data_IF_663792274105
#
_entry.id   IF_663792274105
#
_cell.length_a   1.000
_cell.length_b   1.000
_cell.length_c   1.000
_cell.angle_alpha   90.00
_cell.angle_beta   90.00
_cell.angle_gamma   90.00
#
_symmetry.space_group_name_H-M   'P 1'
#
loop_
_entity.id
_entity.type
_entity.pdbx_description
1 polymer ?
#
# COMPACT_ATOMS: atom_id res chain seq x y z
N UNK A 1 10.09 17.55 29.01
CA UNK A 1 10.11 17.02 27.26
C UNK A 1 11.40 15.80 27.73
N UNK A 2 10.88 14.15 27.66
CA UNK A 2 11.43 12.87 27.60
C UNK A 2 11.75 12.65 26.30
N UNK A 3 12.84 11.71 26.45
CA UNK A 3 13.13 11.11 25.31
C UNK A 3 12.96 9.89 25.56
N UNK A 4 12.03 9.01 24.31
CA UNK A 4 11.61 7.62 24.33
C UNK A 4 11.98 7.12 22.65
N UNK A 5 12.37 5.29 22.61
CA UNK A 5 12.84 5.20 21.47
C UNK A 5 11.60 4.17 21.08
N UNK A 6 11.50 4.01 20.20
CA UNK A 6 10.37 3.08 19.23
C UNK A 6 11.70 2.45 17.89
N UNK A 7 12.46 1.64 18.57
CA UNK A 7 13.46 0.91 17.34
C UNK A 7 12.82 0.27 16.17
N UNK A 8 11.64 0.22 16.54
CA UNK A 8 10.54 -0.80 15.18
C UNK A 8 10.18 0.36 14.04
N UNK A 9 10.55 1.52 14.20
CA UNK A 9 10.00 2.67 13.49
C UNK A 9 10.73 2.68 11.95
N UNK A 10 12.25 2.46 11.94
CA UNK A 10 13.21 2.22 11.04
C UNK A 10 13.05 1.19 9.83
N UNK A 11 11.67 -0.14 10.62
CA UNK A 11 10.79 -0.53 9.07
C UNK A 11 9.28 -0.15 8.81
N UNK A 12 9.06 0.77 9.74
CA UNK A 12 7.36 1.19 9.12
C UNK A 12 7.39 1.90 7.65
N UNK A 13 8.20 1.82 6.97
CA UNK A 13 8.11 2.51 5.52
C UNK A 13 8.15 1.12 4.65
N UNK A 14 9.18 0.15 4.86
CA UNK A 14 9.08 -1.15 4.40
C UNK A 14 8.08 -2.05 4.43
N UNK A 15 7.37 -2.20 6.28
CA UNK A 15 6.36 -2.82 6.12
C UNK A 15 5.12 -2.08 5.60
N UNK A 16 4.93 -0.64 5.74
CA UNK A 16 3.80 0.37 5.04
C UNK A 16 4.27 -0.05 3.37
N UNK A 17 5.00 -0.67 2.49
CA UNK A 17 4.96 -0.54 1.06
C UNK A 17 4.82 -1.76 0.86
N UNK A 18 4.59 -3.10 1.56
CA UNK A 18 3.89 -4.35 1.57
C UNK A 18 2.49 -4.29 1.77
N UNK A 19 2.19 -3.61 3.22
CA UNK A 19 0.43 -3.69 3.56
C UNK A 19 -0.27 -3.24 2.24
N UNK A 20 0.17 -1.72 2.67
CA UNK A 20 -0.72 -0.75 1.50
C UNK A 20 -0.68 -1.32 -0.08
N UNK A 21 0.29 -1.54 -0.33
CA UNK A 21 -0.38 -2.34 -1.73
C UNK A 21 -0.77 -3.71 -2.19
N UNK A 22 -0.24 -4.70 -1.52
CA UNK A 22 -1.29 -5.70 -1.10
C UNK A 22 -2.22 -5.35 -0.51
N UNK A 23 -3.21 -4.91 0.40
CA UNK A 23 -4.47 -3.98 0.36
C UNK A 23 -5.32 -3.51 -0.86
N UNK A 24 -4.67 -2.29 -1.51
CA UNK A 24 -4.80 -1.67 -2.39
C UNK A 24 -5.00 -3.01 -3.58
N UNK A 25 -4.70 -3.85 -4.00
CA UNK A 25 -4.53 -4.67 -5.20
C UNK A 25 -5.97 -5.82 -4.88
N UNK A 26 -6.25 -5.83 -4.26
CA UNK A 26 -7.97 -6.49 -3.70
C UNK A 26 -9.05 -5.10 -3.75
N UNK A 27 -8.91 -4.21 -2.98
CA UNK A 27 -9.52 -2.93 -2.95
C UNK A 27 -9.90 -2.53 -4.33
N UNK A 28 -8.92 -2.33 -5.01
CA UNK A 28 -9.33 -1.50 -6.36
C UNK A 28 -9.27 -3.13 -8.19
N UNK A 29 -9.58 -3.54 -6.83
CA UNK A 29 -9.99 -4.97 -7.74
C UNK A 29 -11.60 -4.81 -8.27
N UNK A 30 -12.51 -4.14 -7.59
CA UNK A 30 -13.97 -3.82 -8.11
C UNK A 30 -13.66 -2.91 -9.03
N UNK A 31 -12.78 -2.50 -9.30
CA UNK A 31 -13.18 -1.55 -10.74
C UNK A 31 -12.48 -2.28 -12.00
N UNK A 32 -13.48 -2.87 -12.27
CA UNK A 32 -13.39 -3.82 -13.46
C UNK A 32 -14.41 -3.83 -14.93
N UNK A 33 -15.28 -2.49 -14.66
CA UNK A 33 -15.79 -2.20 -15.66
C UNK A 33 -17.10 -2.91 -16.21
N UNK A 34 -18.00 -3.83 -14.77
CA UNK A 34 -18.93 -4.31 -15.08
C UNK A 34 -19.84 -3.89 -14.67
N UNK A 35 -19.76 -3.19 -13.39
CA UNK A 35 -20.74 -2.40 -13.43
C UNK A 35 -21.03 -0.52 -13.23
N UNK A 36 -19.76 0.01 -13.05
CA UNK A 36 -19.70 1.36 -13.23
C UNK A 36 -18.08 1.45 -13.68
N UNK A 37 -17.82 3.05 -14.38
CA UNK A 37 -16.91 2.99 -14.12
C UNK A 37 -16.52 3.30 -16.06
N UNK A 38 -15.51 3.29 -15.90
CA UNK A 38 -14.48 3.49 -17.52
C UNK A 38 -14.99 2.12 -17.71
N UNK A 39 -15.60 1.99 -19.08
CA UNK A 39 -15.39 0.49 -20.26
C UNK A 39 -15.08 1.02 -21.57
N UNK A 40 -14.04 -0.10 -21.50
CA UNK A 40 -13.15 -0.17 -22.92
C UNK A 40 -13.29 -1.52 -23.76
N UNK A 41 -13.12 -1.57 -24.95
CA UNK A 41 -13.11 -2.88 -25.63
C UNK A 41 -14.56 -3.64 -25.67
N UNK A 42 -15.43 -3.06 -24.96
CA UNK A 42 -17.27 -3.67 -24.74
C UNK A 42 -17.47 -3.94 -26.25
N UNK A 43 -16.98 -4.49 -27.59
CA UNK A 43 -17.78 -4.26 -28.85
C UNK A 43 -18.81 -5.48 -28.72
N UNK A 44 -18.75 -6.40 -28.22
CA UNK A 44 -19.35 -7.75 -28.51
C UNK A 44 -18.59 -8.73 -28.98
N UNK A 45 -17.00 -8.70 -29.39
CA UNK A 45 -15.94 -9.29 -29.64
C UNK A 45 -15.69 -9.94 -28.54
N UNK A 46 -14.84 -8.65 -27.65
CA UNK A 46 -13.83 -9.15 -26.12
C UNK A 46 -14.83 -9.83 -25.33
N UNK A 47 -14.39 -10.47 -25.03
CA UNK A 47 -14.56 -11.59 -23.26
C UNK A 47 -14.93 -10.46 -22.01
N UNK A 48 -15.47 -11.06 -21.52
CA UNK A 48 -15.68 -10.05 -20.18
C UNK A 48 -14.26 -9.69 -19.62
N UNK A 49 -13.50 -11.09 -19.28
CA UNK A 49 -12.31 -11.02 -18.82
C UNK A 49 -11.00 -9.81 -19.71
N UNK A 50 -11.41 -9.68 -21.26
CA UNK A 50 -10.33 -9.12 -21.78
C UNK A 50 -11.03 -7.29 -21.58
N UNK A 51 -12.67 -7.35 -22.00
CA UNK A 51 -12.89 -5.70 -21.32
C UNK A 51 -12.38 -5.54 -19.83
N UNK A 52 -12.39 -6.21 -18.97
CA UNK A 52 -12.04 -5.81 -17.36
C UNK A 52 -10.64 -5.45 -17.46
N UNK A 53 -9.44 -6.44 -18.22
CA UNK A 53 -8.06 -5.82 -19.01
C UNK A 53 -7.69 -4.89 -19.23
N UNK A 54 -8.57 -4.23 -20.15
CA UNK A 54 -8.37 -3.29 -20.95
C UNK A 54 -8.82 -1.83 -20.51
N UNK A 55 -9.95 -2.07 -19.82
CA UNK A 55 -10.57 -0.72 -18.92
C UNK A 55 -9.59 -0.56 -17.44
N UNK A 56 -8.99 -1.50 -16.53
CA UNK A 56 -8.15 -1.17 -15.86
C UNK A 56 -6.99 -0.65 -16.70
N UNK A 57 -6.21 -1.22 -17.66
CA UNK A 57 -5.15 -0.85 -18.20
C UNK A 57 -5.09 0.56 -18.75
N UNK A 58 -6.34 1.06 -19.16
CA UNK A 58 -6.74 2.31 -19.80
C UNK A 58 -7.39 3.58 -18.64
N UNK A 59 -7.42 3.29 -16.89
CA UNK A 59 -7.89 3.78 -16.14
C UNK A 59 -7.09 3.88 -15.20
N UNK A 60 -6.28 3.21 -15.08
CA UNK A 60 -4.88 3.31 -13.35
C UNK A 60 -3.73 4.02 -14.40
N UNK A 61 -3.36 4.51 -13.68
CA UNK A 61 -2.06 5.68 -14.28
C UNK A 61 -1.41 4.78 -13.76
N UNK A 62 0.35 5.05 -14.22
CA UNK A 62 1.07 4.47 -13.67
C UNK A 62 1.51 3.79 -12.58
N UNK A 63 1.72 4.88 -11.31
CA UNK A 63 1.22 4.68 -9.93
C UNK A 63 0.74 3.57 -9.76
N UNK A 64 -0.66 3.79 -9.90
CA UNK A 64 -1.59 3.27 -9.33
C UNK A 64 -1.51 1.45 -9.65
N UNK A 65 -0.70 1.10 -10.81
CA UNK A 65 -0.50 -0.02 -11.63
C UNK A 65 0.68 -0.85 -10.89
N UNK A 66 2.02 0.08 -10.91
CA UNK A 66 2.91 -0.30 -10.13
C UNK A 66 2.19 -1.40 -8.54
N UNK A 67 1.35 -0.48 -7.85
CA UNK A 67 0.89 -0.87 -6.09
C UNK A 67 0.32 -2.18 -6.49
N UNK A 68 -0.46 -1.70 -7.54
CA UNK A 68 -1.34 -3.39 -7.72
C UNK A 68 -0.57 -4.32 -7.94
N UNK A 69 0.25 -4.64 -9.04
CA UNK A 69 1.23 -5.17 -9.04
C UNK A 69 2.03 -6.13 -8.12
N UNK A 70 2.62 -5.38 -7.42
CA UNK A 70 3.67 -5.81 -6.28
C UNK A 70 2.44 -5.75 -4.92
N UNK A 71 1.40 -5.68 -5.11
CA UNK A 71 0.60 -6.45 -4.32
C UNK A 71 -0.12 -7.47 -4.42
N UNK A 72 -0.03 -7.32 -5.48
CA UNK A 72 -0.67 -8.65 -6.38
C UNK A 72 0.67 -9.94 -5.85
N UNK A 73 1.69 -9.56 -6.18
CA UNK A 73 2.71 -10.31 -5.92
C UNK A 73 2.98 -10.86 -4.57
N UNK A 74 2.77 -9.43 -3.32
CA UNK A 74 2.97 -9.69 -2.11
C UNK A 74 2.40 -11.07 -1.41
N UNK A 75 0.68 -11.03 -2.38
CA UNK A 75 -0.12 -11.99 -1.80
C UNK A 75 -0.23 -13.25 -2.43
N UNK A 76 0.55 -13.58 -3.23
CA UNK A 76 0.57 -14.64 -4.22
C UNK A 76 1.16 -15.78 -3.29
N UNK A 77 0.68 -17.07 -4.26
CA UNK A 77 1.32 -18.59 -2.93
C UNK A 77 2.76 -18.66 -3.18
N UNK A 78 3.28 -18.98 -1.91
CA UNK A 78 4.56 -19.03 -2.04
C UNK A 78 4.98 -17.87 -0.88
N UNK A 79 4.76 -16.56 -1.55
CA UNK A 79 5.41 -15.36 -1.12
C UNK A 79 4.48 -14.44 -0.05
N UNK A 80 3.50 -14.93 -0.01
CA UNK A 80 2.63 -14.38 1.41
C UNK A 80 2.94 -14.44 2.49
N UNK A 81 3.57 -15.72 3.19
CA UNK A 81 4.47 -15.49 4.52
C UNK A 81 5.93 -14.63 4.57
N UNK A 82 6.34 -14.85 3.50
CA UNK A 82 7.56 -14.29 3.14
C UNK A 82 7.46 -12.39 3.53
N UNK A 83 6.75 -11.76 3.13
CA UNK A 83 6.14 -10.59 2.85
C UNK A 83 5.14 -10.22 3.42
N UNK A 84 3.86 -10.37 2.93
CA UNK A 84 2.59 -9.84 3.76
C UNK A 84 2.38 -10.28 5.05
N UNK A 85 2.45 -11.43 5.48
CA UNK A 85 2.66 -11.82 6.67
C UNK A 85 3.71 -11.05 7.52
N UNK A 86 4.83 -11.10 6.84
CA UNK A 86 5.99 -10.36 7.74
C UNK A 86 6.20 -8.84 8.33
N UNK A 87 5.20 -8.32 7.27
CA UNK A 87 4.74 -6.62 6.96
C UNK A 87 3.77 -6.73 8.32
N UNK A 88 2.95 -7.41 8.32
CA UNK A 88 2.27 -7.81 9.51
C UNK A 88 2.59 -7.61 10.92
N UNK A 89 3.44 -8.68 11.29
CA UNK A 89 3.81 -9.04 12.32
C UNK A 89 5.19 -7.53 12.81
N UNK A 90 5.60 -6.66 11.95
CA UNK A 90 6.18 -5.74 11.93
C UNK A 90 5.54 -4.91 12.38
N UNK A 91 4.04 -4.46 11.77
CA UNK A 91 3.35 -3.53 12.45
C UNK A 91 2.79 -3.63 13.97
N UNK A 92 2.59 -5.18 14.30
CA UNK A 92 2.23 -5.55 15.55
C UNK A 92 3.81 -5.25 16.18
N UNK A 93 4.91 -5.42 16.14
CA UNK A 93 6.08 -4.68 16.84
C UNK A 93 6.44 -3.18 16.86
N UNK A 94 6.48 -2.22 15.94
CA UNK A 94 6.03 -1.16 15.83
C UNK A 94 4.77 -0.55 16.78
N UNK A 95 3.39 -1.38 16.75
CA UNK A 95 2.07 -0.98 17.88
C UNK A 95 2.47 -0.87 19.42
N UNK A 96 3.16 -1.91 19.77
CA UNK A 96 4.04 -2.52 21.05
C UNK A 96 4.74 -1.26 21.37
N UNK A 97 6.04 -0.96 20.32
CA UNK A 97 6.61 0.16 21.11
C UNK A 97 5.92 1.48 21.08
N UNK A 98 5.05 1.79 20.22
CA UNK A 98 4.17 3.24 20.70
C UNK A 98 3.29 2.84 21.94
N UNK A 99 2.89 1.84 22.33
CA UNK A 99 2.04 1.42 23.66
C UNK A 99 3.37 1.61 24.59
N UNK A 100 4.13 1.01 24.65
CA UNK A 100 5.90 1.36 25.62
C UNK A 100 6.26 2.47 25.70
N UNK A 101 6.32 3.56 24.78
CA UNK A 101 6.48 5.25 24.67
C UNK A 101 5.14 5.73 25.46
N UNK A 102 4.04 5.67 25.23
CA UNK A 102 3.10 6.53 26.13
C UNK A 102 2.69 5.85 26.94
N UNK A 103 3.27 4.92 27.77
CA UNK A 103 3.39 4.53 29.24
C UNK A 103 4.06 5.05 29.81
N UNK A 104 5.16 5.87 29.42
CA UNK A 104 5.78 7.25 29.76
C UNK A 104 5.69 8.63 29.40
N UNK A 105 4.52 8.50 28.92
CA UNK A 105 4.39 10.11 28.27
C UNK A 105 3.56 10.38 27.67
N UNK A 106 2.37 11.35 27.67
CA UNK A 106 0.69 11.31 26.88
C UNK A 106 1.01 12.05 25.79
N UNK A 107 1.76 12.64 25.16
CA UNK A 107 1.97 12.79 23.64
C UNK A 107 3.71 12.90 22.70
N UNK A 108 3.58 12.18 21.61
CA UNK A 108 4.79 12.08 21.04
C UNK A 108 4.66 13.43 20.24
N UNK A 109 5.71 13.35 19.90
CA UNK A 109 6.37 14.82 18.75
C UNK A 109 7.33 14.28 18.14
N UNK A 110 7.22 14.48 16.59
CA UNK A 110 8.00 14.28 15.67
C UNK A 110 7.99 15.20 14.76
N UNK A 111 8.77 15.68 13.46
CA UNK A 111 8.59 16.23 12.41
C UNK A 111 8.30 15.80 11.73
N UNK A 112 7.04 16.47 11.18
CA UNK A 112 5.38 15.76 9.82
C UNK A 112 6.34 15.30 8.48
N UNK A 113 7.41 16.27 8.29
CA UNK A 113 8.21 15.73 6.99
C UNK A 113 9.60 15.60 7.46
N UNK A 114 10.68 14.64 7.00
CA UNK A 114 12.03 14.80 7.06
C UNK A 114 12.74 15.86 6.06
N UNK A 115 12.18 16.48 5.34
CA UNK A 115 12.57 17.76 4.23
C UNK A 115 11.65 18.34 4.08
N UNK A 116 11.93 20.31 3.71
CA UNK A 116 11.20 20.56 3.12
C UNK A 116 10.16 20.40 1.67
N UNK A 117 9.46 21.28 1.45
CA UNK A 117 9.04 20.93 -0.02
C UNK A 117 9.98 20.56 -1.31
N UNK A 118 9.70 19.89 -1.84
CA UNK A 118 10.57 19.86 -3.34
C UNK A 118 9.88 20.43 -4.34
N UNK A 119 10.74 20.39 -5.51
CA UNK A 119 10.41 21.28 -6.72
C UNK A 119 9.59 20.33 -7.49
N UNK A 120 8.34 20.47 -8.24
CA UNK A 120 8.25 19.99 -9.16
C UNK A 120 9.11 19.26 -10.38
N UNK A 121 9.23 17.60 -10.13
CA UNK A 121 10.02 16.52 -11.14
C UNK A 121 10.87 16.21 -10.40
N UNK A 122 11.14 16.79 -9.24
CA UNK A 122 12.53 16.38 -8.51
C UNK A 122 12.46 15.04 -8.12
N UNK A 123 10.95 14.09 -7.90
CA UNK A 123 11.02 12.89 -7.74
C UNK A 123 9.98 12.15 -8.55
#
# INVERSE_FOLDING_TARGET
VSEVDCPQLDYSLSAYYLILPSEVSSNLARFDAMRYGLRVGDDGTHSAEEVMALSRAAGFGPEVKRRIIIGTYALSAGYYDAYYNQAQKVRTLIARDLDEAYAKVDVLVSPATPTTAFRLGEK
#
